data_IF_452987059328
#
_entry.id   IF_452987059328
#
_cell.length_a   1.000
_cell.length_b   1.000
_cell.length_c   1.000
_cell.angle_alpha   90.00
_cell.angle_beta   90.00
_cell.angle_gamma   90.00
#
_symmetry.space_group_name_H-M   'P 1'
#
loop_
_entity.id
_entity.type
_entity.pdbx_description
1 polymer ?
#
# COMPACT_ATOMS: atom_id res chain seq x y z
N UNK A 1 5.59 12.03 29.57
CA UNK A 1 6.00 10.56 28.61
C UNK A 1 5.22 11.22 27.08
N UNK A 2 6.18 10.89 25.88
CA UNK A 2 5.10 11.24 24.72
C UNK A 2 3.72 10.20 24.51
N UNK A 3 2.92 10.80 24.02
CA UNK A 3 1.21 10.17 23.56
C UNK A 3 2.32 8.87 23.07
N UNK A 4 1.94 7.49 22.82
CA UNK A 4 2.15 6.44 22.02
C UNK A 4 0.66 6.53 21.54
N UNK A 5 1.68 6.80 19.81
CA UNK A 5 -0.05 6.81 19.19
C UNK A 5 -0.03 5.43 18.74
N UNK A 6 -0.92 4.26 18.99
CA UNK A 6 -0.87 2.78 18.38
C UNK A 6 -2.29 2.51 18.59
N UNK A 7 -2.21 2.96 16.66
CA UNK A 7 -3.62 2.46 15.89
C UNK A 7 -3.16 1.37 15.11
N UNK A 8 -4.31 0.39 14.51
CA UNK A 8 -3.95 -0.57 13.40
C UNK A 8 -2.88 -0.18 12.54
N UNK A 9 -2.24 -1.25 12.01
CA UNK A 9 -1.95 -0.88 10.78
C UNK A 9 -2.56 -1.73 9.88
N UNK A 10 -2.89 -1.35 8.20
CA UNK A 10 -3.29 -2.33 7.69
C UNK A 10 -1.84 -2.43 6.70
N UNK A 11 -1.56 -4.35 7.39
CA UNK A 11 -0.90 -5.06 5.70
C UNK A 11 -1.41 -5.62 4.62
N UNK A 12 -0.87 -5.04 3.16
CA UNK A 12 -1.56 -5.85 1.89
C UNK A 12 -0.51 -5.50 0.98
N UNK A 13 -0.92 -6.32 0.05
CA UNK A 13 0.02 -6.35 -1.29
C UNK A 13 -0.89 -5.76 -2.17
N UNK A 14 -0.25 -4.71 -3.20
CA UNK A 14 -0.63 -4.02 -3.75
C UNK A 14 -2.02 -4.49 -4.75
N UNK A 15 -2.29 -5.31 -5.21
CA UNK A 15 -3.41 -6.44 -5.70
C UNK A 15 -4.20 -6.67 -5.27
N UNK A 16 -3.91 -7.18 -3.74
CA UNK A 16 -4.93 -7.97 -3.03
C UNK A 16 -6.97 -6.93 -2.43
N UNK A 17 -6.86 -5.99 -2.67
CA UNK A 17 -7.92 -5.31 -2.38
C UNK A 17 -8.34 -4.33 -3.93
N UNK A 18 -9.07 -4.98 -4.45
CA UNK A 18 -9.92 -4.54 -6.02
C UNK A 18 -8.78 -4.74 -7.36
N UNK A 19 -7.40 -5.10 -7.19
CA UNK A 19 -6.32 -5.09 -8.26
C UNK A 19 -5.19 -4.37 -8.69
N UNK A 20 -5.62 -2.81 -7.82
CA UNK A 20 -3.97 -2.09 -7.93
C UNK A 20 -4.07 -1.43 -6.57
N UNK A 21 -2.94 -0.96 -6.23
CA UNK A 21 -2.49 -0.08 -5.67
C UNK A 21 -3.79 1.41 -5.29
N UNK A 22 -3.87 1.63 -6.81
CA UNK A 22 -5.27 3.04 -6.55
C UNK A 22 -6.49 2.47 -6.23
N UNK A 23 -7.04 1.06 -6.21
CA UNK A 23 -8.36 0.87 -5.52
C UNK A 23 -8.24 0.64 -4.11
N UNK A 24 -6.82 0.49 -3.47
CA UNK A 24 -6.56 0.45 -1.65
C UNK A 24 -6.78 1.88 -1.69
N UNK A 25 -6.27 2.64 -2.54
CA UNK A 25 -6.28 4.34 -2.20
C UNK A 25 -7.55 4.56 -2.19
N UNK A 26 -8.67 4.26 -2.92
CA UNK A 26 -9.83 4.51 -3.26
C UNK A 26 -10.59 3.95 -1.86
N UNK A 27 -10.25 2.57 -1.66
CA UNK A 27 -11.04 2.10 -0.25
C UNK A 27 -10.57 2.76 0.95
N UNK A 28 -9.61 3.27 1.57
CA UNK A 28 -9.15 3.95 2.24
C UNK A 28 -9.29 5.49 2.34
N UNK A 29 -9.94 5.88 1.73
CA UNK A 29 -10.30 7.21 1.54
C UNK A 29 -12.21 6.93 1.57
N UNK A 30 -12.72 6.14 2.11
CA UNK A 30 -13.98 5.98 2.65
C UNK A 30 -14.35 6.52 3.45
N UNK A 31 -15.26 7.28 4.13
CA UNK A 31 -15.64 8.06 5.07
C UNK A 31 -15.58 7.15 6.33
N UNK A 32 -16.46 5.77 6.38
CA UNK A 32 -16.11 5.15 7.04
C UNK A 32 -14.66 4.50 7.86
N UNK A 33 -13.45 4.62 6.96
CA UNK A 33 -12.43 4.16 7.68
C UNK A 33 -11.13 5.39 7.90
N UNK A 34 -11.92 6.91 7.98
CA UNK A 34 -11.58 7.65 8.41
C UNK A 34 -10.89 7.23 10.01
N UNK A 35 -9.60 7.25 10.35
CA UNK A 35 -8.76 7.41 11.34
C UNK A 35 -8.72 5.98 11.84
N UNK A 36 -9.50 4.93 11.42
CA UNK A 36 -9.56 3.09 11.26
C UNK A 36 -7.96 2.88 11.45
N UNK A 37 -7.60 3.16 10.48
CA UNK A 37 -5.57 2.74 10.14
C UNK A 37 -5.00 4.12 10.44
N UNK A 38 -3.61 3.69 11.27
CA UNK A 38 -2.81 4.74 11.52
C UNK A 38 -1.67 4.34 10.34
N UNK A 39 -0.93 3.34 9.90
CA UNK A 39 -0.35 2.77 9.17
C UNK A 39 -0.61 1.74 8.19
N UNK A 40 0.29 2.19 6.51
CA UNK A 40 -0.06 1.23 5.68
C UNK A 40 1.21 0.53 5.47
N UNK A 41 1.53 -0.57 5.50
CA UNK A 41 2.31 -1.69 5.10
C UNK A 41 1.97 -2.49 3.73
N UNK A 42 2.62 -1.67 2.31
CA UNK A 42 2.57 -2.49 1.70
C UNK A 42 3.40 -3.83 0.77
N UNK A 43 3.00 -4.46 0.72
CA UNK A 43 3.95 -5.61 0.50
C UNK A 43 5.13 -5.52 -1.09
N UNK A 44 6.16 -6.13 -0.92
CA UNK A 44 7.11 -6.12 -1.89
C UNK A 44 6.95 -6.11 -3.92
N UNK A 45 5.93 -6.44 -3.59
CA UNK A 45 5.27 -6.54 -5.29
C UNK A 45 4.46 -5.13 -6.22
N UNK A 46 4.99 -4.22 -5.32
CA UNK A 46 5.26 -2.81 -5.79
C UNK A 46 6.07 -2.62 -6.30
N UNK A 47 6.87 -3.08 -6.31
CA UNK A 47 8.19 -3.37 -7.25
C UNK A 47 8.54 -4.24 -8.43
N UNK A 48 9.27 -4.41 -9.53
CA UNK A 48 9.37 -5.37 -10.50
C UNK A 48 10.06 -6.50 -9.82
N UNK A 49 9.13 -7.60 -10.31
CA UNK A 49 9.45 -8.82 -8.77
C UNK A 49 9.23 -9.89 -10.13
N UNK A 50 9.77 -11.27 -9.81
CA UNK A 50 9.74 -12.62 -10.67
C UNK A 50 9.26 -13.88 -9.71
N UNK A 51 9.36 -13.76 -8.82
CA UNK A 51 9.10 -15.23 -7.80
C UNK A 51 8.47 -14.36 -6.38
N UNK A 52 7.89 -15.72 -5.33
CA UNK A 52 7.76 -15.05 -4.24
C UNK A 52 6.95 -14.46 -3.89
N UNK A 53 5.52 -14.17 -4.35
CA UNK A 53 4.68 -13.07 -4.47
C UNK A 53 5.74 -11.33 -4.15
N UNK A 54 6.57 -10.89 -4.90
CA UNK A 54 7.23 -9.89 -4.50
C UNK A 54 8.26 -9.98 -3.90
N UNK A 55 8.91 -11.21 -3.01
CA UNK A 55 9.60 -11.31 -2.39
C UNK A 55 11.09 -11.59 -3.51
N UNK A 56 11.19 -11.79 -4.24
CA UNK A 56 12.51 -12.19 -5.53
C UNK A 56 12.27 -10.98 -5.95
N UNK A 57 13.14 -9.74 -5.65
CA UNK A 57 13.25 -8.09 -6.58
C UNK A 57 13.94 -8.17 -7.93
N UNK A 58 13.73 -8.15 -8.55
CA UNK A 58 14.55 -8.03 -9.88
C UNK A 58 15.24 -6.54 -9.79
N UNK A 59 14.44 -5.31 -10.01
CA UNK A 59 14.52 -4.09 -9.34
C UNK A 59 13.71 -3.29 -8.61
N UNK A 60 14.21 -2.22 -7.90
CA UNK A 60 12.79 -1.23 -7.57
C UNK A 60 12.44 -0.02 -8.14
N UNK A 61 12.36 -0.14 -9.08
CA UNK A 61 11.02 0.40 -10.56
C UNK A 61 10.14 -0.14 -9.71
N UNK A 62 9.02 0.96 -9.77
CA UNK A 62 7.39 0.98 -9.54
C UNK A 62 7.05 -0.02 -10.91
N UNK A 63 6.29 -1.44 -10.57
CA UNK A 63 5.43 -2.39 -11.21
C UNK A 63 4.29 -1.39 -11.67
N UNK A 64 4.48 -0.62 -12.73
CA UNK A 64 3.15 -0.17 -13.32
C UNK A 64 1.85 -1.09 -13.73
N UNK A 65 1.90 -2.40 -13.62
CA UNK A 65 0.73 -2.96 -13.55
C UNK A 65 -0.17 -3.34 -12.26
N UNK A 66 0.35 -3.08 -10.90
CA UNK A 66 0.21 -2.63 -10.02
C UNK A 66 -0.01 -1.65 -9.10
N UNK A 67 0.72 -0.21 -9.64
CA UNK A 67 0.92 1.13 -8.73
C UNK A 67 1.38 1.73 -9.90
N UNK A 68 1.19 3.09 -9.76
CA UNK A 68 1.21 4.21 -10.38
C UNK A 68 1.81 5.45 -9.48
N UNK A 69 2.97 6.65 -9.84
CA UNK A 69 3.11 7.36 -9.13
C UNK A 69 2.55 8.49 -8.14
N UNK A 70 1.16 8.38 -8.85
CA UNK A 70 -0.20 8.93 -8.27
C UNK A 70 -0.93 8.17 -7.22
N UNK A 71 -0.66 7.10 -7.11
CA UNK A 71 -1.00 6.49 -6.14
C UNK A 71 -0.33 6.92 -4.65
N UNK A 72 1.07 6.84 -5.07
CA UNK A 72 2.09 7.10 -4.46
C UNK A 72 1.78 8.55 -3.73
N UNK A 73 1.32 9.24 -4.30
CA UNK A 73 1.07 10.82 -3.69
C UNK A 73 0.04 10.86 -2.95
N UNK A 74 -0.74 10.29 -3.52
CA UNK A 74 -2.14 10.28 -3.06
C UNK A 74 -2.35 9.61 -1.06
N UNK A 75 -1.64 8.55 -1.21
CA UNK A 75 -1.04 7.39 0.01
C UNK A 75 -0.57 8.77 0.85
N UNK A 76 0.28 9.85 1.12
CA UNK A 76 1.07 10.82 1.36
C UNK A 76 0.25 12.04 2.07
N UNK A 77 -1.00 11.76 1.49
CA UNK A 77 -1.81 13.15 2.14
C UNK A 77 -2.85 12.96 3.20
#
# INVERSE_FOLDING_TARGET
MPEIESGPMLNVYPDSIGGTLGDIVDFLQMPELKNVFQSLYILPSVFNTDLDRGFSVIDYGLNEEYASRKDLEDLKK
#
